data_IF_390114687918
#
_entry.id   IF_390114687918
#
_cell.length_a   1.000
_cell.length_b   1.000
_cell.length_c   1.000
_cell.angle_alpha   90.00
_cell.angle_beta   90.00
_cell.angle_gamma   90.00
#
_symmetry.space_group_name_H-M   'P 1'
#
loop_
_entity.id
_entity.type
_entity.pdbx_description
1 polymer ?
#
# COMPACT_ATOMS: atom_id res chain seq x y z
N UNK A 1 21.85 4.47 2.55
CA UNK A 1 21.76 2.87 2.98
C UNK A 1 20.72 2.85 3.60
N UNK A 2 20.53 3.70 4.33
CA UNK A 2 19.21 3.52 5.35
C UNK A 2 18.25 3.61 4.90
N UNK A 3 17.74 4.71 3.99
CA UNK A 3 16.90 4.78 2.82
C UNK A 3 16.23 3.69 1.72
N UNK A 4 17.45 2.66 1.56
CA UNK A 4 16.84 1.82 0.93
C UNK A 4 16.07 0.90 1.56
N UNK A 5 16.61 0.34 2.32
CA UNK A 5 16.21 -0.27 4.08
C UNK A 5 14.47 0.02 4.19
N UNK A 6 14.47 0.95 4.74
CA UNK A 6 13.16 1.29 4.89
C UNK A 6 12.03 1.82 3.85
N UNK A 7 12.74 1.74 2.57
CA UNK A 7 11.68 1.80 1.48
C UNK A 7 11.12 0.03 1.53
N UNK A 8 12.27 -0.54 1.55
CA UNK A 8 11.78 -2.12 1.58
C UNK A 8 11.10 -2.85 2.54
N UNK A 9 11.17 -2.33 3.65
CA UNK A 9 10.08 -2.50 5.02
C UNK A 9 9.06 -1.84 4.64
N UNK A 10 8.96 -0.57 4.24
CA UNK A 10 7.27 -0.04 3.95
C UNK A 10 6.49 -0.98 2.55
N UNK A 11 7.16 -1.36 1.54
CA UNK A 11 6.26 -2.36 0.37
C UNK A 11 6.57 -3.48 1.11
N UNK A 12 7.06 -4.49 2.03
CA UNK A 12 7.15 -5.56 2.77
C UNK A 12 4.79 -5.28 3.62
N UNK A 13 5.01 -4.09 4.30
CA UNK A 13 4.20 -3.56 5.08
C UNK A 13 2.93 -3.71 3.94
N UNK A 14 2.98 -2.89 2.79
CA UNK A 14 2.04 -2.83 1.54
C UNK A 14 1.34 -4.03 1.12
N UNK A 15 2.85 -5.15 1.10
CA UNK A 15 2.20 -6.97 0.57
C UNK A 15 1.32 -7.13 1.74
N UNK A 16 1.69 -7.02 3.39
CA UNK A 16 1.19 -7.82 4.16
C UNK A 16 -0.02 -7.31 4.29
N UNK A 17 -0.58 -5.59 3.88
CA UNK A 17 -1.82 -5.39 3.81
C UNK A 17 -2.88 -5.85 2.30
N UNK A 18 -2.27 -6.22 1.68
CA UNK A 18 -2.59 -7.05 0.34
C UNK A 18 -2.95 -8.57 1.09
N UNK A 19 -2.34 -9.01 1.75
CA UNK A 19 -2.60 -10.22 2.31
C UNK A 19 -4.18 -10.51 3.27
N UNK A 20 -3.88 -9.65 4.21
CA UNK A 20 -4.93 -8.82 5.15
C UNK A 20 -6.40 -9.02 3.84
N UNK A 21 -6.18 -8.19 2.94
CA UNK A 21 -7.26 -7.87 2.67
C UNK A 21 -8.05 -8.99 1.78
N UNK A 22 -7.05 -10.26 1.35
CA UNK A 22 -7.35 -11.24 0.25
C UNK A 22 -8.44 -12.35 1.87
N UNK A 23 -7.08 -12.30 2.64
CA UNK A 23 -8.19 -13.17 3.55
C UNK A 23 -8.78 -13.21 4.69
N UNK A 24 -9.21 -11.66 4.51
CA UNK A 24 -10.66 -11.32 5.24
C UNK A 24 -11.77 -11.36 5.03
N UNK A 25 -12.74 -11.82 5.61
CA UNK A 25 -14.06 -12.36 5.20
C UNK A 25 -14.86 -11.14 5.74
N UNK A 26 -14.47 -9.93 6.26
CA UNK A 26 -14.69 -8.27 6.76
C UNK A 26 -15.06 -7.50 5.37
N UNK A 27 -16.09 -7.23 5.32
CA UNK A 27 -16.13 -6.59 3.92
C UNK A 27 -15.35 -5.21 4.15
N UNK A 28 -15.98 -4.29 5.61
CA UNK A 28 -15.52 -3.05 6.23
C UNK A 28 -13.88 -3.17 6.44
N UNK A 29 -13.19 -4.33 6.01
CA UNK A 29 -11.88 -4.26 6.50
C UNK A 29 -11.14 -4.41 5.39
N UNK A 30 -11.83 -5.44 4.29
CA UNK A 30 -11.15 -5.09 3.34
C UNK A 30 -11.64 -3.62 2.28
N UNK A 31 -12.51 -2.35 2.45
CA UNK A 31 -12.78 -1.38 2.34
C UNK A 31 -11.67 -0.71 2.79
N UNK A 32 -11.55 -0.53 4.39
CA UNK A 32 -10.95 -0.01 4.91
C UNK A 32 -9.30 0.14 4.13
N UNK A 33 -8.99 -1.39 4.01
CA UNK A 33 -7.64 -1.60 3.11
C UNK A 33 -7.35 -0.68 1.95
N UNK A 34 -8.37 -0.83 1.16
CA UNK A 34 -8.10 -0.31 -0.03
C UNK A 34 -8.32 1.11 -0.28
N UNK A 35 -9.16 1.99 1.09
CA UNK A 35 -8.69 3.21 1.51
C UNK A 35 -7.30 4.14 1.77
N UNK A 36 -7.14 3.05 2.50
CA UNK A 36 -5.28 3.34 3.10
C UNK A 36 -4.30 3.08 1.62
N UNK A 37 -4.57 2.00 0.98
CA UNK A 37 -3.39 1.94 -0.03
C UNK A 37 -3.98 3.41 -0.72
N UNK A 38 -4.80 3.67 -1.56
CA UNK A 38 -5.08 5.07 -1.88
C UNK A 38 -4.38 6.20 -1.26
N UNK A 39 -4.38 6.01 0.15
CA UNK A 39 -4.01 7.26 0.43
C UNK A 39 -2.71 6.98 0.73
N UNK A 40 -2.10 6.45 1.07
CA UNK A 40 -0.66 6.21 0.68
C UNK A 40 -0.37 6.67 -0.72
N UNK A 41 -0.55 5.85 -1.57
CA UNK A 41 -0.42 6.39 -3.28
C UNK A 41 -0.51 7.80 -3.47
N UNK A 42 -1.92 8.73 -2.92
CA UNK A 42 -1.83 10.16 -2.90
C UNK A 42 -0.75 10.97 -2.30
N UNK A 43 -0.87 10.68 -0.66
CA UNK A 43 0.35 11.58 -0.16
C UNK A 43 1.67 11.08 -0.64
N UNK A 44 2.64 9.85 -1.04
CA UNK A 44 3.47 9.67 -1.47
C UNK A 44 3.73 10.41 -3.14
N UNK A 45 2.80 10.53 -3.66
CA UNK A 45 2.78 11.18 -5.41
C UNK A 45 2.41 12.45 -4.81
N UNK A 46 2.01 13.27 -3.51
CA UNK A 46 2.22 14.73 -3.13
C UNK A 46 3.27 15.22 -3.24
N UNK A 47 4.39 14.02 -2.52
CA UNK A 47 5.40 14.30 -1.97
C UNK A 47 6.54 13.73 -2.84
N UNK A 48 5.93 13.75 -4.32
CA UNK A 48 7.35 13.39 -5.33
C UNK A 48 8.30 12.30 -4.68
N UNK A 49 7.16 10.55 -3.99
CA UNK A 49 7.62 9.27 -3.84
C UNK A 49 7.72 8.48 -4.78
N UNK A 50 7.94 8.91 -5.88
CA UNK A 50 7.05 7.82 -7.00
C UNK A 50 7.47 6.59 -6.86
N UNK A 51 8.50 5.96 -6.17
CA UNK A 51 8.26 4.91 -6.19
C UNK A 51 8.01 4.08 -4.98
N UNK A 52 7.21 5.10 -4.20
CA UNK A 52 6.46 4.48 -3.12
C UNK A 52 4.78 4.92 -4.06
N UNK A 53 4.74 5.51 -4.09
CA UNK A 53 3.46 5.65 -5.38
C UNK A 53 3.06 5.02 -6.27
N UNK A 54 4.10 4.39 -6.82
CA UNK A 54 4.08 3.13 -7.68
C UNK A 54 3.73 1.74 -7.40
N UNK A 55 4.38 1.62 -6.04
CA UNK A 55 4.37 0.05 -5.20
C UNK A 55 2.94 0.24 -4.63
N UNK A 56 2.13 1.31 -4.47
CA UNK A 56 1.17 1.06 -3.11
C UNK A 56 -0.16 1.62 -4.48
N UNK A 57 0.05 1.86 -5.26
CA UNK A 57 -0.89 2.10 -6.59
C UNK A 57 -0.79 0.62 -7.48
N UNK A 58 -0.04 -0.16 -7.25
CA UNK A 58 -0.06 -1.47 -7.64
C UNK A 58 -0.87 -2.12 -7.43
N UNK A 59 -0.43 -2.28 -5.76
CA UNK A 59 -0.91 -2.92 -4.94
C UNK A 59 -2.52 -2.80 -5.09
N UNK A 60 -2.97 -1.32 -4.57
CA UNK A 60 -5.17 -1.03 -4.75
C UNK A 60 -5.51 -1.04 -6.31
N UNK A 61 -4.57 -1.17 -7.63
CA UNK A 61 -5.20 -2.15 -8.95
C UNK A 61 -5.74 -3.54 -8.87
N UNK A 62 -4.37 -3.94 -7.78
CA UNK A 62 -4.88 -5.48 -8.15
C UNK A 62 -5.51 -6.13 -7.17
N UNK A 63 -6.44 -5.36 -5.94
CA UNK A 63 -7.16 -5.80 -5.21
C UNK A 63 -8.55 -4.99 -4.60
N UNK A 64 -8.48 -3.81 -5.98
CA UNK A 64 -9.69 -3.54 -6.88
C UNK A 64 -10.73 -3.97 -7.66
#
# INVERSE_FOLDING_TARGET
MEDKKTFVEIVSVLEELKILHDQSSNDKCKHFIKLKLQEVYYKASRNNMNKLAEASNEIYQIIN
#
